data_IF_901822897482
#
_entry.id   IF_901822897482
#
_cell.length_a   1.000
_cell.length_b   1.000
_cell.length_c   1.000
_cell.angle_alpha   90.00
_cell.angle_beta   90.00
_cell.angle_gamma   90.00
#
_symmetry.space_group_name_H-M   'P 1'
#
loop_
_entity.id
_entity.type
_entity.pdbx_description
1 polymer ?
#
# COMPACT_ATOMS: atom_id res chain seq x y z
N UNK A 1 1.24 11.21 -7.90
CA UNK A 1 0.96 10.50 -7.44
C UNK A 1 -0.65 9.93 -7.28
N UNK A 2 -1.48 9.07 -7.88
CA UNK A 2 -2.44 9.00 -7.67
C UNK A 2 -2.75 7.82 -8.29
N UNK A 3 -3.55 7.46 -7.15
CA UNK A 3 -4.47 5.54 -7.09
C UNK A 3 -5.95 5.81 -7.23
N UNK A 4 -6.52 4.91 -8.11
CA UNK A 4 -8.12 5.00 -8.05
C UNK A 4 -8.45 3.68 -7.22
N UNK A 5 -9.53 4.07 -6.77
CA UNK A 5 -10.07 2.90 -5.46
C UNK A 5 -11.10 2.16 -6.13
N UNK A 6 -11.01 1.03 -6.23
CA UNK A 6 -11.45 -0.28 -6.80
C UNK A 6 -13.02 -0.44 -6.45
N UNK A 7 -13.41 0.49 -5.59
CA UNK A 7 -14.94 0.23 -5.17
C UNK A 7 -15.65 1.86 -5.58
N UNK A 8 -15.19 2.85 -5.26
CA UNK A 8 -15.96 4.14 -5.82
C UNK A 8 -15.49 4.51 -7.15
N UNK A 9 -14.35 3.82 -7.58
CA UNK A 9 -13.95 4.47 -9.05
C UNK A 9 -13.36 6.01 -8.87
N UNK A 10 -12.99 6.41 -8.00
CA UNK A 10 -12.39 8.03 -7.39
C UNK A 10 -11.03 7.82 -7.59
N UNK A 11 -10.41 9.16 -8.24
CA UNK A 11 -9.02 8.91 -8.34
C UNK A 11 -8.77 10.32 -7.05
N UNK A 12 -7.76 9.72 -5.95
CA UNK A 12 -6.87 9.90 -5.00
C UNK A 12 -6.00 10.44 -4.77
N UNK A 13 -5.59 11.31 -5.29
CA UNK A 13 -3.99 12.51 -4.97
C UNK A 13 -3.30 11.78 -3.59
N UNK A 14 -2.01 10.73 -3.28
CA UNK A 14 -1.66 10.43 -2.65
C UNK A 14 -1.19 11.50 -1.68
N UNK A 15 -0.57 12.48 -2.30
CA UNK A 15 0.37 13.68 -2.00
C UNK A 15 -0.55 14.63 -0.32
N UNK A 16 -1.90 14.55 -0.70
CA UNK A 16 -3.16 15.39 -0.17
C UNK A 16 -3.85 13.98 0.86
N UNK A 17 -3.85 13.12 0.46
CA UNK A 17 -4.68 11.75 1.04
C UNK A 17 -4.32 10.49 1.14
N UNK A 18 -3.70 10.03 2.46
CA UNK A 18 -3.36 8.86 2.82
C UNK A 18 -3.84 8.28 4.24
N UNK A 19 -5.22 8.34 3.51
CA UNK A 19 -6.21 7.49 4.21
C UNK A 19 -6.24 6.37 3.08
N UNK A 20 -6.87 4.90 3.21
CA UNK A 20 -7.02 3.97 2.85
C UNK A 20 -6.14 2.66 3.00
N UNK A 21 -6.38 1.52 2.12
CA UNK A 21 -5.89 0.30 2.37
C UNK A 21 -5.20 -0.30 0.87
N UNK A 22 -4.13 -0.83 0.85
CA UNK A 22 -3.80 -1.49 -0.58
C UNK A 22 -3.89 -3.03 -0.57
N UNK A 23 -4.14 -3.52 -1.20
CA UNK A 23 -4.27 -5.23 -0.91
C UNK A 23 -3.34 -5.46 -2.06
N UNK A 24 -2.83 -6.36 -1.77
CA UNK A 24 -1.65 -7.48 -3.08
C UNK A 24 -0.97 -5.83 -4.03
N UNK A 25 -0.22 -5.22 -3.13
CA UNK A 25 0.45 -4.11 -4.00
C UNK A 25 -0.56 -3.58 -5.41
N UNK A 26 -1.92 -3.88 -5.53
CA UNK A 26 -2.81 -3.59 -6.72
C UNK A 26 -3.84 -2.69 -6.13
N UNK A 27 -4.59 -3.72 -5.67
CA UNK A 27 -5.79 -2.86 -5.14
C UNK A 27 -6.35 -2.23 -3.88
N UNK A 28 -6.64 -0.49 -4.18
CA UNK A 28 -6.91 0.66 -3.45
C UNK A 28 -8.28 0.62 -2.71
N UNK A 29 -8.74 0.59 -1.45
CA UNK A 29 -9.81 1.09 -0.90
C UNK A 29 -9.31 2.68 -0.41
N UNK A 30 -10.25 3.20 -0.83
CA UNK A 30 -9.77 4.94 -0.28
C UNK A 30 -10.47 4.90 1.23
N UNK A 31 -10.11 5.85 1.86
CA UNK A 31 -10.78 5.99 3.38
C UNK A 31 -12.11 6.34 3.36
N UNK A 32 -13.08 6.96 2.70
CA UNK A 32 -14.06 7.27 2.82
C UNK A 32 -14.67 5.90 2.40
N UNK A 33 -14.72 5.23 1.75
CA UNK A 33 -14.83 3.87 1.24
C UNK A 33 -14.97 2.41 2.59
N UNK A 34 -13.72 2.78 3.17
CA UNK A 34 -13.52 2.00 4.75
C UNK A 34 -14.67 2.56 5.56
N UNK A 35 -14.57 3.53 6.16
CA UNK A 35 -15.01 4.51 7.02
C UNK A 35 -16.99 4.30 6.67
N UNK A 36 -17.25 4.24 5.25
CA UNK A 36 -18.76 4.28 5.06
C UNK A 36 -19.39 2.68 5.24
N UNK A 37 -18.70 1.92 4.56
CA UNK A 37 -19.16 0.18 4.59
C UNK A 37 -18.25 -0.54 5.38
N UNK A 38 -19.67 -1.48 6.12
CA UNK A 38 -19.69 -2.27 7.28
C UNK A 38 -18.73 -3.63 6.84
N UNK A 39 -17.75 -3.79 7.74
CA UNK A 39 -16.53 -5.03 7.67
C UNK A 39 -17.23 -6.17 7.06
N UNK A 40 -18.36 -6.77 6.85
CA UNK A 40 -18.67 -7.43 5.90
C UNK A 40 -18.64 -7.41 4.72
N UNK A 41 -19.53 -6.38 4.36
CA UNK A 41 -19.46 -6.06 2.64
C UNK A 41 -18.55 -5.29 2.38
N UNK A 42 -17.22 -5.15 3.20
CA UNK A 42 -15.64 -5.04 2.58
C UNK A 42 -15.04 -6.33 2.85
N UNK A 43 -15.38 -7.02 3.48
CA UNK A 43 -14.61 -8.49 3.68
C UNK A 43 -15.01 -9.10 2.00
N UNK A 44 -16.97 -9.09 2.09
CA UNK A 44 -17.12 -9.90 0.76
C UNK A 44 -16.64 -9.03 -0.66
N UNK A 45 -16.65 -7.45 -0.93
CA UNK A 45 -16.11 -7.35 -1.92
C UNK A 45 -14.80 -7.64 -2.20
N UNK A 46 -13.84 -7.59 -0.79
CA UNK A 46 -12.39 -7.97 -1.04
C UNK A 46 -12.28 -9.48 -1.63
N UNK A 47 -13.29 -10.52 -0.85
CA UNK A 47 -13.36 -11.46 -1.57
C UNK A 47 -13.80 -12.14 -2.99
N UNK A 48 -14.70 -10.75 -3.53
CA UNK A 48 -14.83 -11.31 -4.90
C UNK A 48 -13.76 -10.88 -5.75
N UNK A 49 -13.12 -9.79 -5.24
CA UNK A 49 -11.80 -9.07 -6.03
C UNK A 49 -10.64 -10.01 -6.03
N UNK A 50 -10.10 -10.69 -4.72
CA UNK A 50 -9.11 -11.80 -4.56
C UNK A 50 -9.43 -12.65 -4.18
N UNK A 51 -9.29 -13.86 -4.84
CA UNK A 51 -9.31 -14.99 -4.00
C UNK A 51 -9.18 -15.44 -2.64
N UNK A 52 -7.74 -14.98 -2.30
CA UNK A 52 -7.28 -15.47 -0.86
C UNK A 52 -6.80 -13.52 -0.61
N UNK A 53 -7.81 -12.89 0.51
CA UNK A 53 -7.56 -11.49 1.13
C UNK A 53 -6.68 -11.72 2.19
N UNK A 54 -5.24 -11.52 1.66
CA UNK A 54 -4.05 -10.91 2.48
C UNK A 54 -4.45 -9.29 3.29
N UNK A 55 -3.86 -9.32 4.69
CA UNK A 55 -4.35 -8.37 5.32
C UNK A 55 -3.93 -7.08 4.44
N UNK A 56 -4.78 -6.12 4.43
CA UNK A 56 -4.48 -4.73 3.41
C UNK A 56 -3.20 -4.04 4.38
N UNK A 57 -2.36 -3.26 3.46
CA UNK A 57 -1.86 -2.53 3.75
C UNK A 57 -2.16 -0.69 3.72
N UNK A 58 -1.99 -0.02 4.94
CA UNK A 58 -2.11 1.50 4.77
C UNK A 58 -1.44 1.79 3.98
N UNK A 59 -2.39 2.94 3.13
CA UNK A 59 -1.53 3.43 1.46
C UNK A 59 -0.38 4.13 2.05
N UNK A 60 0.00 5.04 3.32
CA UNK A 60 1.07 5.66 3.90
C UNK A 60 2.24 4.69 3.87
N UNK A 61 1.70 3.46 4.50
CA UNK A 61 3.06 1.93 4.80
C UNK A 61 3.68 1.66 3.51
N UNK A 62 2.65 1.81 2.32
CA UNK A 62 2.69 0.81 0.97
C UNK A 62 3.41 1.89 0.10
N UNK A 63 2.90 3.50 0.82
CA UNK A 63 4.02 4.87 -0.41
C UNK A 63 5.72 4.55 0.22
N UNK A 64 5.67 4.58 1.08
CA UNK A 64 7.01 4.21 2.00
C UNK A 64 7.93 2.86 1.46
N UNK A 65 7.36 2.13 0.96
CA UNK A 65 7.46 0.47 0.70
C UNK A 65 8.01 0.89 -1.07
N UNK A 66 7.34 1.38 -1.75
CA UNK A 66 7.33 1.81 -3.12
C UNK A 66 8.55 2.66 -3.29
N UNK A 67 8.87 4.08 -2.34
CA UNK A 67 9.61 4.83 -2.52
C UNK A 67 10.98 4.17 -2.25
N UNK A 68 10.89 2.91 -1.22
CA UNK A 68 12.26 2.44 -1.00
C UNK A 68 12.53 1.13 -1.55
N UNK A 69 11.26 0.65 -2.74
CA UNK A 69 11.58 -0.53 -3.61
C UNK A 69 13.07 -0.22 -4.85
N UNK A 70 13.26 0.79 -5.27
CA UNK A 70 14.52 1.42 -6.04
C UNK A 70 15.48 1.53 -4.97
N UNK A 71 15.32 1.72 -4.01
CA UNK A 71 16.78 1.99 -3.13
C UNK A 71 17.22 0.71 -2.70
N UNK A 72 18.13 -0.01 -3.89
CA UNK A 72 19.14 -1.03 -3.23
C UNK A 72 20.00 -0.12 -1.92
N UNK A 73 19.95 -0.74 -1.01
CA UNK A 73 20.49 -0.62 0.21
C UNK A 73 22.04 -1.16 -0.35
N UNK A 74 22.84 0.26 -0.91
CA UNK A 74 23.92 -0.34 -1.19
C UNK A 74 24.91 -0.44 0.36
N UNK A 75 24.86 -1.31 1.08
CA UNK A 75 26.03 -1.46 2.31
C UNK A 75 27.13 -2.04 1.77
N UNK A 76 27.89 -0.54 1.50
CA UNK A 76 29.16 -0.39 1.33
C UNK A 76 29.77 -0.68 2.61
N UNK A 77 29.42 -1.67 3.27
CA UNK A 77 30.37 -2.07 4.59
C UNK A 77 32.03 -2.27 3.99
N UNK A 78 32.32 -1.01 3.87
CA UNK A 78 33.99 -1.28 3.26
C UNK A 78 35.00 -1.03 4.62
N UNK A 79 34.42 -3.05 5.13
CA UNK A 79 35.84 -3.13 6.38
C UNK A 79 37.44 -2.88 5.48
N UNK A 80 37.44 -1.56 5.74
CA UNK A 80 39.04 -0.93 5.70
C UNK A 80 39.76 -2.39 6.47
N UNK A 81 40.16 -3.59 6.32
CA UNK A 81 40.80 -3.92 6.97
C UNK A 81 42.44 -3.14 6.74
N UNK A 82 43.23 -3.20 8.00
CA UNK A 82 44.46 -2.60 7.48
C UNK A 82 44.84 -2.05 9.24
N UNK A 83 45.97 -2.40 9.71
CA UNK A 83 47.15 -3.40 9.83
C UNK A 83 47.78 -3.52 11.34
N UNK A 84 48.11 -4.61 11.90
CA UNK A 84 49.30 -4.54 12.93
C UNK A 84 50.47 -4.59 12.19
#
# INVERSE_FOLDING_TARGET
>A
MEKKCDLCNRHITLKTNLSGLVFEDKYFLCGECHETHSNDELDDWIKTIMKNPASGMPISLWLIHEQNKDKTFMTKTSIKNNCL
#
